data_IF_750430840909
#
_entry.id   IF_750430840909
#
_cell.length_a   1.000
_cell.length_b   1.000
_cell.length_c   1.000
_cell.angle_alpha   90.00
_cell.angle_beta   90.00
_cell.angle_gamma   90.00
#
_symmetry.space_group_name_H-M   'P 1'
#
loop_
_entity.id
_entity.type
_entity.pdbx_description
1 polymer ?
#
# COMPACT_ATOMS: atom_id res chain seq x y z
N UNK A 1 -15.28 -2.58 -21.27
CA UNK A 1 -14.50 -1.85 -19.86
C UNK A 1 -15.68 -1.73 -18.96
N UNK A 2 -15.35 -2.10 -17.87
CA UNK A 2 -16.42 -1.87 -16.73
C UNK A 2 -16.12 0.18 -16.46
N UNK A 3 -17.07 1.01 -16.30
CA UNK A 3 -16.84 2.51 -16.64
C UNK A 3 -16.11 2.30 -15.48
N UNK A 4 -15.48 3.82 -15.08
CA UNK A 4 -14.82 4.17 -14.13
C UNK A 4 -14.38 3.11 -13.16
N UNK A 5 -13.66 1.84 -13.40
CA UNK A 5 -13.13 0.89 -12.60
C UNK A 5 -11.77 1.59 -12.48
N UNK A 6 -11.39 1.61 -10.81
CA UNK A 6 -10.04 1.92 -10.60
C UNK A 6 -9.31 0.79 -9.78
N UNK A 7 -8.11 0.94 -10.05
CA UNK A 7 -7.55 -0.49 -9.51
C UNK A 7 -7.34 -1.92 -9.61
N UNK A 8 -7.16 -2.72 -9.41
CA UNK A 8 -6.88 -4.47 -9.83
C UNK A 8 -7.18 -5.12 -8.44
N UNK A 9 -7.93 -5.89 -8.84
CA UNK A 9 -8.63 -7.44 -8.22
C UNK A 9 -7.45 -8.30 -7.56
N UNK A 10 -6.26 -8.29 -8.43
CA UNK A 10 -5.19 -9.26 -8.35
C UNK A 10 -5.33 -10.99 -7.40
N UNK A 11 -6.84 -10.99 -8.31
CA UNK A 11 -7.68 -12.72 -8.05
C UNK A 11 -7.62 -12.85 -6.52
N UNK A 12 -8.29 -11.28 -5.77
CA UNK A 12 -7.93 -11.85 -4.27
C UNK A 12 -9.06 -11.06 -3.61
N UNK A 13 -9.55 -11.62 -2.36
CA UNK A 13 -10.85 -10.69 -1.95
C UNK A 13 -10.41 -9.31 -1.55
N UNK A 14 -11.16 -8.54 -1.20
CA UNK A 14 -10.72 -7.34 -0.34
C UNK A 14 -10.03 -7.69 0.58
N UNK A 15 -9.98 -7.97 1.54
CA UNK A 15 -9.06 -8.26 2.76
C UNK A 15 -8.30 -8.80 2.71
N UNK A 16 -7.68 -10.15 1.74
CA UNK A 16 -6.63 -10.34 1.48
C UNK A 16 -5.83 -9.31 0.38
N UNK A 17 -6.14 -8.22 -0.53
CA UNK A 17 -5.54 -7.50 -1.13
C UNK A 17 -4.97 -6.48 -0.01
N UNK A 18 -5.78 -6.06 1.22
CA UNK A 18 -5.40 -5.11 2.32
C UNK A 18 -4.31 -5.73 3.03
N UNK A 19 -3.94 -6.82 3.17
CA UNK A 19 -2.83 -7.61 4.27
C UNK A 19 -1.62 -7.77 2.94
N UNK A 20 -2.33 -8.16 1.81
CA UNK A 20 -0.84 -8.21 0.60
C UNK A 20 -0.44 -6.66 0.64
N UNK A 21 -1.05 -5.75 0.53
CA UNK A 21 0.03 -4.07 0.63
C UNK A 21 0.34 -3.94 1.50
N UNK A 22 -0.31 -4.47 2.83
CA UNK A 22 0.25 -3.65 4.03
C UNK A 22 1.30 -4.54 4.19
N UNK A 23 1.64 -5.94 4.20
CA UNK A 23 3.32 -6.61 3.96
C UNK A 23 3.87 -6.25 2.98
N UNK A 24 3.55 -5.91 1.92
CA UNK A 24 4.65 -5.08 0.78
C UNK A 24 4.74 -3.79 1.19
N UNK A 25 4.43 -3.04 1.58
CA UNK A 25 4.87 -1.67 2.30
C UNK A 25 5.38 -1.81 3.29
N UNK A 26 5.69 -2.99 4.24
CA UNK A 26 6.35 -3.03 5.47
C UNK A 26 8.03 -3.44 5.10
N UNK A 27 7.53 -4.83 3.88
CA UNK A 27 9.16 -4.97 3.08
C UNK A 27 9.70 -3.82 2.44
N UNK A 28 9.10 -3.33 1.85
CA UNK A 28 9.50 -1.91 1.08
C UNK A 28 9.81 -0.76 1.95
N UNK A 29 10.08 -0.78 3.36
CA UNK A 29 10.48 0.54 4.14
C UNK A 29 11.46 -0.05 4.87
N UNK A 30 10.91 -1.42 5.25
CA UNK A 30 12.64 -2.27 5.61
C UNK A 30 13.42 -2.56 5.07
N UNK A 31 13.63 -2.54 3.53
CA UNK A 31 14.74 -3.48 2.84
C UNK A 31 15.06 -2.94 1.97
N UNK A 32 14.18 -1.38 1.68
CA UNK A 32 14.41 -0.42 0.90
C UNK A 32 13.98 -0.51 -0.67
N UNK A 33 14.24 -1.61 -0.91
CA UNK A 33 14.00 -2.14 -2.35
C UNK A 33 13.26 -3.95 -2.09
N UNK A 34 11.73 -3.59 -3.06
CA UNK A 34 11.70 -5.00 -3.32
C UNK A 34 11.40 -5.52 -5.07
N UNK A 35 11.10 -6.26 -4.98
CA UNK A 35 11.05 -7.37 -6.46
C UNK A 35 9.78 -7.80 -6.30
N UNK A 36 8.72 -7.18 -7.69
CA UNK A 36 7.26 -7.52 -7.59
C UNK A 36 6.88 -7.48 -9.30
N UNK A 37 5.44 -8.01 -9.23
CA UNK A 37 5.06 -8.04 -10.64
C UNK A 37 4.72 -6.56 -10.49
N UNK A 38 5.13 -6.25 -12.32
CA UNK A 38 4.92 -4.32 -12.54
C UNK A 38 3.08 -3.61 -12.56
N UNK A 39 2.27 -4.82 -12.01
CA UNK A 39 0.79 -4.23 -11.94
C UNK A 39 0.85 -4.13 -10.21
N UNK A 40 1.08 -5.25 -9.37
CA UNK A 40 1.58 -4.85 -8.11
C UNK A 40 2.46 -3.42 -7.83
N UNK A 41 3.29 -3.28 -8.43
CA UNK A 41 4.28 -2.14 -8.09
C UNK A 41 3.68 -0.72 -8.31
N UNK A 42 3.04 -0.76 -9.49
CA UNK A 42 2.05 0.73 -9.63
C UNK A 42 0.75 0.75 -8.58
N UNK A 43 0.79 -0.48 -8.70
CA UNK A 43 -0.84 -0.11 -7.33
C UNK A 43 -0.59 0.05 -5.96
N UNK A 44 0.74 -0.60 -6.09
CA UNK A 44 1.29 0.28 -4.23
C UNK A 44 1.64 1.25 -4.28
N UNK A 45 2.26 2.27 -4.97
CA UNK A 45 2.69 3.16 -5.04
C UNK A 45 2.41 4.09 -4.43
N UNK A 46 0.56 4.70 -4.67
CA UNK A 46 0.03 5.22 -3.82
C UNK A 46 -0.29 4.82 -2.72
N UNK A 47 -0.23 3.41 -1.54
CA UNK A 47 -0.14 3.12 -0.71
C UNK A 47 0.98 3.73 0.14
N UNK A 48 2.16 3.44 -0.23
CA UNK A 48 3.52 3.74 0.13
C UNK A 48 4.00 5.25 0.67
N UNK A 49 3.38 5.58 -0.59
CA UNK A 49 3.71 7.54 -0.76
C UNK A 49 2.44 7.83 -0.06
N UNK A 50 1.18 7.84 0.14
CA UNK A 50 0.57 7.82 1.93
C UNK A 50 1.22 7.42 3.14
N UNK A 51 1.89 6.14 3.29
CA UNK A 51 2.34 5.86 4.54
C UNK A 51 3.31 7.14 4.70
N UNK A 52 4.74 7.64 3.85
CA UNK A 52 5.49 8.61 3.91
C UNK A 52 5.08 9.58 3.85
N UNK A 53 3.73 10.14 3.55
CA UNK A 53 3.03 11.31 3.91
C UNK A 53 2.90 11.17 5.36
N UNK A 54 2.43 10.74 5.93
CA UNK A 54 1.82 10.54 7.54
C UNK A 54 2.83 10.27 8.08
N UNK A 55 3.96 9.31 8.13
CA UNK A 55 5.55 9.64 8.57
C UNK A 55 6.36 10.86 8.70
N UNK A 56 5.83 12.00 7.86
CA UNK A 56 6.45 13.29 8.12
C UNK A 56 6.02 14.54 9.05
N UNK A 57 5.03 14.13 9.59
CA UNK A 57 4.60 14.38 10.66
C UNK A 57 4.36 13.52 12.15
N UNK A 58 5.26 14.00 13.24
CA UNK A 58 5.73 12.88 14.38
C UNK A 58 3.92 13.28 15.43
N UNK A 59 3.06 12.64 15.07
CA UNK A 59 1.97 12.90 15.87
C UNK A 59 0.90 11.90 16.48
N UNK A 60 0.66 11.85 17.70
CA UNK A 60 0.05 10.34 18.07
C UNK A 60 -1.36 10.21 17.13
N UNK A 61 -1.78 10.85 16.43
CA UNK A 61 -2.46 10.98 15.13
C UNK A 61 -2.47 10.78 14.41
N UNK A 62 -1.39 10.67 13.53
CA UNK A 62 -0.81 10.24 12.35
C UNK A 62 -0.01 8.62 12.42
N UNK A 63 0.11 8.35 13.87
CA UNK A 63 0.98 7.07 13.73
C UNK A 63 -0.61 6.10 14.29
N UNK A 64 -1.50 6.58 14.65
CA UNK A 64 -2.89 5.71 14.88
C UNK A 64 -3.47 5.53 13.51
N UNK A 65 -3.32 6.14 12.60
CA UNK A 65 -3.59 6.86 11.01
C UNK A 65 -3.10 5.15 9.84
N UNK A 66 -1.60 5.20 10.38
CA UNK A 66 -0.81 4.75 9.54
C UNK A 66 -0.80 3.04 10.03
N UNK A 67 -1.35 2.87 11.52
CA UNK A 67 -1.63 1.25 11.96
C UNK A 67 -3.26 1.26 11.54
N UNK A 68 -3.77 1.78 10.97
CA UNK A 68 -5.54 1.50 10.59
C UNK A 68 -6.03 0.91 9.32
#
# INVERSE_FOLDING_TARGET
MRHAYRGRRFNRTAEHRKAMFANMSAALIKHEQIITTLPKAKDLRPVVEKLITLGRIDSVHTRRLAMA
#
